data_IF_609606614218
#
_entry.id   IF_609606614218
#
_cell.length_a   1.000
_cell.length_b   1.000
_cell.length_c   1.000
_cell.angle_alpha   90.00
_cell.angle_beta   90.00
_cell.angle_gamma   90.00
#
_symmetry.space_group_name_H-M   'P 1'
#
loop_
_entity.id
_entity.type
_entity.pdbx_description
1 polymer ?
#
# COMPACT_ATOMS: atom_id res chain seq x y z
N UNK A 1 -22.12 15.74 24.36
CA UNK A 1 -21.91 15.96 23.31
C UNK A 1 -21.32 14.73 22.57
N UNK A 2 -21.91 13.98 21.68
CA UNK A 2 -20.88 13.13 20.85
C UNK A 2 -20.07 13.67 19.89
N UNK A 3 -19.02 12.74 19.83
CA UNK A 3 -17.49 13.26 18.78
C UNK A 3 -18.34 13.58 17.25
N UNK A 4 -18.47 14.63 16.87
CA UNK A 4 -18.67 14.66 15.22
C UNK A 4 -17.63 13.59 14.53
N UNK A 5 -18.43 13.15 13.02
CA UNK A 5 -18.15 12.08 12.36
C UNK A 5 -16.92 12.04 11.88
N UNK A 6 -16.32 13.36 11.35
CA UNK A 6 -14.74 13.80 11.35
C UNK A 6 -13.52 12.96 12.70
N UNK A 7 -13.72 13.59 13.36
CA UNK A 7 -13.27 13.09 14.83
C UNK A 7 -13.33 11.74 15.10
N UNK A 8 -14.55 10.78 14.65
CA UNK A 8 -14.47 9.33 14.68
C UNK A 8 -13.75 8.70 13.89
N UNK A 9 -13.55 8.91 12.65
CA UNK A 9 -12.96 8.90 11.05
C UNK A 9 -11.25 9.27 11.71
N UNK A 10 -10.81 10.33 11.74
CA UNK A 10 -9.18 10.57 12.62
C UNK A 10 -9.51 9.27 14.01
N UNK A 11 -9.90 9.48 14.52
CA UNK A 11 -9.81 8.44 16.08
C UNK A 11 -9.56 7.06 15.44
N UNK A 12 -10.45 6.33 14.37
CA UNK A 12 -10.51 5.37 13.53
C UNK A 12 -8.47 5.03 12.84
N UNK A 13 -8.83 5.84 12.24
CA UNK A 13 -7.49 5.76 11.02
C UNK A 13 -5.92 6.03 12.19
N UNK A 14 -5.94 6.56 13.56
CA UNK A 14 -5.20 6.36 14.25
C UNK A 14 -4.77 5.26 14.84
N UNK A 15 -5.85 4.48 15.47
CA UNK A 15 -6.22 3.20 16.05
C UNK A 15 -5.90 1.94 14.83
N UNK A 16 -6.11 2.22 13.70
CA UNK A 16 -6.02 1.18 13.08
C UNK A 16 -4.45 1.23 12.68
N UNK A 17 -3.65 2.08 12.60
CA UNK A 17 -2.04 2.63 12.18
C UNK A 17 -1.46 1.94 13.16
N UNK A 18 -2.41 2.39 14.53
CA UNK A 18 -0.95 2.01 15.58
C UNK A 18 -1.17 0.47 15.59
N UNK A 19 -2.80 -0.44 15.53
CA UNK A 19 -2.28 -1.99 15.56
C UNK A 19 -2.14 -2.44 14.50
N UNK A 20 -2.25 -2.14 13.18
CA UNK A 20 -1.26 -2.71 12.08
C UNK A 20 -0.02 -2.61 12.78
N UNK A 21 0.75 -1.54 12.78
CA UNK A 21 2.59 -0.93 13.30
C UNK A 21 2.47 -2.17 14.33
N UNK A 22 1.65 -2.87 15.36
CA UNK A 22 1.82 -3.67 16.17
C UNK A 22 1.84 -5.07 15.74
N UNK A 23 0.95 -5.39 14.72
CA UNK A 23 1.03 -6.55 14.02
C UNK A 23 2.09 -6.76 13.01
N UNK A 24 2.72 -5.82 12.60
CA UNK A 24 3.88 -5.84 11.55
C UNK A 24 5.44 -6.54 12.16
N UNK A 25 5.07 -5.73 13.81
CA UNK A 25 6.44 -6.17 14.30
C UNK A 25 6.63 -7.65 14.19
N UNK A 26 4.81 -8.41 14.69
CA UNK A 26 4.84 -9.63 15.32
C UNK A 26 4.49 -10.44 13.95
N UNK A 27 4.61 -10.20 12.59
CA UNK A 27 4.22 -11.14 11.50
C UNK A 27 4.53 -10.33 10.50
N UNK A 28 6.40 -10.37 9.97
CA UNK A 28 7.40 -10.03 9.52
C UNK A 28 7.10 -11.42 8.00
N UNK A 29 6.09 -10.78 7.04
CA UNK A 29 6.37 -11.22 6.02
C UNK A 29 7.56 -11.48 5.14
N UNK A 30 8.26 -12.38 4.57
CA UNK A 30 9.75 -12.26 3.65
C UNK A 30 10.62 -11.65 4.46
N UNK A 31 10.68 -11.20 5.78
CA UNK A 31 11.73 -10.37 6.31
C UNK A 31 11.59 -9.09 5.26
N UNK A 32 10.24 -8.03 5.20
CA UNK A 32 10.57 -7.09 4.90
C UNK A 32 10.46 -6.36 5.87
N UNK A 33 10.57 -5.03 5.59
CA UNK A 33 10.65 -4.09 6.62
C UNK A 33 9.28 -3.54 5.69
N UNK A 34 8.20 -2.30 6.83
CA UNK A 34 7.44 -1.79 6.45
C UNK A 34 7.96 -1.22 4.77
N UNK A 35 8.39 -0.44 4.80
CA UNK A 35 8.96 0.76 3.47
C UNK A 35 9.00 -1.00 2.21
N UNK A 36 9.65 -1.89 2.50
CA UNK A 36 10.09 -3.12 1.21
C UNK A 36 8.25 -3.14 1.31
N UNK A 37 7.53 -3.78 2.31
CA UNK A 37 6.52 -3.99 2.10
C UNK A 37 5.41 -2.90 0.90
N UNK A 38 5.48 -1.74 1.55
CA UNK A 38 4.76 -0.90 1.00
C UNK A 38 5.33 -0.58 -0.52
N UNK A 39 6.42 -0.61 -0.76
CA UNK A 39 6.91 -0.54 -2.44
C UNK A 39 5.74 -1.49 -2.77
N UNK A 40 6.22 -3.18 -2.67
CA UNK A 40 5.52 -4.16 -2.84
C UNK A 40 4.08 -3.96 -3.75
N UNK A 41 3.48 -3.46 -2.57
CA UNK A 41 2.21 -3.34 -2.32
C UNK A 41 1.69 -2.21 -3.56
N UNK A 42 2.44 -1.40 -3.17
CA UNK A 42 1.78 0.04 -4.70
C UNK A 42 2.12 -0.64 -5.56
N UNK A 43 3.59 -1.15 -6.38
CA UNK A 43 4.06 -1.79 -7.57
C UNK A 43 2.64 -2.83 -8.02
N UNK A 44 2.45 -3.64 -7.04
CA UNK A 44 1.37 -4.84 -7.00
C UNK A 44 0.11 -4.32 -7.25
N UNK A 45 -0.62 -3.11 -6.79
CA UNK A 45 -1.59 -2.52 -7.23
C UNK A 45 -1.95 -1.82 -8.86
N UNK A 46 -0.61 -1.36 -9.35
CA UNK A 46 -0.32 -0.84 -10.35
C UNK A 46 0.11 -1.42 -11.64
N UNK A 47 0.83 -2.49 -11.18
CA UNK A 47 1.48 -3.41 -12.17
C UNK A 47 2.93 -2.73 -12.31
N UNK A 48 3.40 -2.01 -12.72
CA UNK A 48 4.49 -1.28 -13.30
C UNK A 48 4.80 0.25 -12.41
N UNK A 49 5.32 1.04 -11.76
CA UNK A 49 5.73 1.98 -11.46
C UNK A 49 7.25 2.64 -11.84
N UNK A 50 7.47 3.95 -11.82
CA UNK A 50 8.57 4.26 -12.21
C UNK A 50 9.06 4.56 -10.40
N UNK A 51 10.39 4.79 -10.66
CA UNK A 51 10.74 5.46 -9.01
C UNK A 51 10.64 6.62 -8.74
N UNK A 52 10.33 7.92 -9.22
CA UNK A 52 10.04 8.66 -9.24
C UNK A 52 8.27 8.97 -8.87
N UNK A 53 7.48 7.79 -9.77
CA UNK A 53 5.79 7.62 -9.15
C UNK A 53 5.66 7.52 -8.00
N UNK A 54 6.83 6.09 -7.54
CA UNK A 54 6.92 5.71 -6.07
C UNK A 54 7.05 6.71 -5.28
N UNK A 55 8.04 7.86 -5.59
CA UNK A 55 8.40 8.98 -4.41
C UNK A 55 7.27 9.91 -4.38
N UNK A 56 6.32 9.94 -5.35
CA UNK A 56 5.32 11.06 -5.42
C UNK A 56 4.36 10.70 -4.60
N UNK A 57 4.29 9.27 -4.47
CA UNK A 57 3.05 8.50 -3.12
C UNK A 57 4.00 8.29 -1.90
N UNK A 58 4.98 8.65 -1.91
CA UNK A 58 5.88 8.54 -0.62
C UNK A 58 6.45 9.58 -0.23
N UNK A 59 5.93 11.07 -0.17
CA UNK A 59 6.91 12.27 -0.42
C UNK A 59 7.67 12.39 1.10
N UNK A 60 7.91 11.74 1.96
CA UNK A 60 8.38 12.10 3.38
C UNK A 60 9.55 10.83 3.47
N UNK A 61 9.92 10.28 1.90
CA UNK A 61 10.80 9.96 1.85
C UNK A 61 11.31 10.13 0.56
N UNK A 62 12.71 10.51 0.29
CA UNK A 62 13.67 10.76 -0.11
C UNK A 62 13.64 9.99 -1.61
N UNK A 63 14.04 10.27 -2.92
CA UNK A 63 14.25 9.43 -3.79
C UNK A 63 15.21 8.43 -3.77
N UNK A 64 16.34 9.33 -3.43
CA UNK A 64 17.80 8.50 -3.40
C UNK A 64 17.09 7.34 -1.97
N UNK A 65 16.23 6.99 -1.27
CA UNK A 65 16.40 6.28 -0.29
C UNK A 65 15.50 5.04 -0.78
N UNK A 66 14.24 5.26 -1.97
CA UNK A 66 13.29 4.74 -2.57
C UNK A 66 14.28 3.73 -3.37
N UNK A 67 15.44 4.48 -4.22
CA UNK A 67 16.31 3.85 -4.94
C UNK A 67 16.88 2.59 -4.76
N UNK A 68 17.92 3.14 -3.13
CA UNK A 68 18.30 2.46 -2.37
C UNK A 68 17.44 1.04 -2.20
N UNK A 69 16.17 1.06 -1.74
CA UNK A 69 15.42 0.35 -1.02
C UNK A 69 14.80 -0.74 -2.52
N UNK A 70 14.75 -0.47 -3.65
CA UNK A 70 14.38 -0.85 -4.57
C UNK A 70 15.43 -1.66 -4.98
N UNK A 71 16.46 -1.42 -5.26
CA UNK A 71 17.79 -1.88 -5.37
C UNK A 71 18.25 -3.27 -4.43
N UNK A 72 17.45 -2.47 -3.00
CA UNK A 72 17.68 -3.97 -2.38
C UNK A 72 16.45 -5.18 -2.71
N UNK A 73 15.43 -4.72 -2.97
CA UNK A 73 13.90 -5.64 -3.31
C UNK A 73 14.39 -6.15 -4.67
N UNK A 74 15.63 -6.24 -5.51
CA UNK A 74 16.00 -6.37 -6.71
C UNK A 74 17.00 -7.35 -6.54
N UNK A 75 17.64 -6.76 -5.98
CA UNK A 75 19.10 -7.42 -5.91
C UNK A 75 19.23 -8.45 -5.06
N UNK A 76 19.15 -8.20 -3.94
CA UNK A 76 18.97 -9.55 -3.02
C UNK A 76 17.73 -9.91 -2.39
N UNK A 77 17.18 -9.47 -2.73
CA UNK A 77 15.19 -10.15 -2.25
C UNK A 77 14.91 -11.07 -3.46
N UNK A 78 15.14 -10.33 -4.71
CA UNK A 78 14.68 -10.88 -6.05
C UNK A 78 13.04 -10.82 -6.01
N UNK A 79 12.67 -10.00 -5.50
CA UNK A 79 10.83 -9.74 -5.72
C UNK A 79 10.65 -8.28 -6.30
N UNK A 80 11.63 -7.75 -7.02
CA UNK A 80 11.01 -7.17 -7.93
C UNK A 80 12.00 -7.11 -9.12
N UNK A 81 11.83 -6.89 -10.65
CA UNK A 81 12.59 -6.52 -11.91
C UNK A 81 12.61 -4.83 -12.16
N UNK A 82 13.94 -4.18 -12.14
CA UNK A 82 14.14 -3.12 -12.84
C UNK A 82 14.29 -3.36 -14.55
N UNK A 83 13.42 -1.82 -14.99
CA UNK A 83 13.47 -2.22 -16.36
C UNK A 83 13.85 -1.01 -16.70
N UNK A 84 14.36 -0.19 -17.94
CA UNK A 84 15.00 0.70 -18.39
C UNK A 84 14.50 0.90 -19.83
N UNK A 85 13.36 1.77 -19.84
CA UNK A 85 12.48 1.97 -20.61
C UNK A 85 13.29 2.52 -22.48
N UNK A 86 13.34 1.60 -23.71
CA UNK A 86 14.43 1.71 -24.66
C UNK A 86 13.96 3.31 -25.09
N UNK A 87 12.89 3.95 -25.10
CA UNK A 87 12.80 5.19 -25.70
C UNK A 87 13.02 6.04 -24.87
N UNK A 88 13.25 6.06 -23.33
CA UNK A 88 13.79 7.01 -22.45
C UNK A 88 14.98 5.94 -20.94
N UNK A 89 16.17 6.00 -21.84
CA UNK A 89 16.83 5.74 -20.59
C UNK A 89 16.99 6.14 -19.03
N UNK A 90 16.14 7.36 -19.02
CA UNK A 90 16.21 8.23 -17.50
C UNK A 90 15.21 7.55 -17.04
N UNK A 91 14.42 6.67 -17.39
CA UNK A 91 13.23 6.28 -16.64
C UNK A 91 13.52 4.87 -16.31
N UNK A 92 13.50 4.51 -15.20
CA UNK A 92 13.55 3.10 -14.45
C UNK A 92 12.68 2.85 -14.21
N UNK A 93 11.72 1.79 -14.57
CA UNK A 93 10.54 0.96 -13.98
C UNK A 93 10.47 0.02 -13.54
N UNK A 94 9.69 -0.50 -12.26
CA UNK A 94 10.30 -1.38 -11.19
C UNK A 94 8.58 -2.05 -11.62
N UNK A 95 8.59 -3.56 -11.73
CA UNK A 95 7.93 -4.34 -11.70
C UNK A 95 7.84 -5.71 -10.73
N UNK A 96 6.88 -6.77 -10.14
CA UNK A 96 6.91 -7.66 -9.38
C UNK A 96 7.52 -8.79 -9.84
N UNK A 97 8.49 -9.56 -9.70
CA UNK A 97 8.66 -10.92 -10.13
C UNK A 97 7.78 -12.19 -9.33
N UNK A 98 7.71 -13.46 -10.06
CA UNK A 98 6.45 -13.95 -9.48
C UNK A 98 6.87 -14.52 -8.26
N UNK A 99 8.35 -14.36 -7.61
CA UNK A 99 8.44 -14.74 -6.36
C UNK A 99 7.69 -12.91 -5.70
N UNK A 100 7.81 -12.18 -5.99
CA UNK A 100 7.35 -11.14 -5.45
C UNK A 100 5.90 -10.81 -5.58
N UNK A 101 5.61 -11.59 -6.46
CA UNK A 101 3.82 -11.13 -6.56
C UNK A 101 3.16 -12.99 -5.08
N UNK A 102 4.13 -13.54 -5.27
CA UNK A 102 3.97 -14.85 -4.41
C UNK A 102 3.81 -13.75 -2.83
N UNK A 103 4.88 -13.18 -2.25
CA UNK A 103 5.03 -12.19 -1.45
C UNK A 103 3.77 -11.35 -1.07
N UNK A 104 3.35 -10.58 -1.89
CA UNK A 104 2.23 -9.89 -2.09
C UNK A 104 1.12 -10.39 -1.72
N UNK A 105 0.74 -11.29 -2.18
CA UNK A 105 -0.71 -12.51 -1.56
C UNK A 105 -0.47 -12.99 -0.14
N UNK A 106 0.61 -12.95 0.32
CA UNK A 106 1.08 -13.53 2.04
C UNK A 106 0.81 -12.05 2.40
N UNK A 107 1.09 -10.87 2.31
CA UNK A 107 1.20 -9.68 2.83
C UNK A 107 -0.39 -9.52 2.69
N UNK A 108 -1.37 -9.60 1.79
CA UNK A 108 -2.56 -9.23 1.49
C UNK A 108 -3.52 -10.12 2.56
N UNK A 109 -2.81 -11.76 2.56
CA UNK A 109 -3.64 -12.69 3.24
C UNK A 109 -3.57 -12.75 4.82
N UNK A 110 -2.27 -11.86 5.33
CA UNK A 110 -2.28 -11.64 6.61
C UNK A 110 -2.81 -9.93 7.41
N UNK A 111 -3.07 -9.30 6.15
CA UNK A 111 -3.54 -7.98 6.49
C UNK A 111 -5.06 -8.42 6.55
N UNK A 112 -5.79 -9.35 5.70
CA UNK A 112 -7.31 -9.91 5.51
C UNK A 112 -7.25 -10.59 6.92
N UNK A 113 -6.74 -11.45 7.19
CA UNK A 113 -6.98 -12.27 8.94
C UNK A 113 -7.11 -10.60 10.12
N UNK A 114 -6.20 -9.89 9.86
CA UNK A 114 -5.93 -9.09 10.65
C UNK A 114 -7.42 -8.13 10.92
N UNK A 115 -8.09 -7.87 10.00
CA UNK A 115 -9.23 -6.80 9.55
C UNK A 115 -10.43 -7.32 9.36
N UNK A 116 -10.34 -9.35 9.34
CA UNK A 116 -11.54 -10.06 9.65
C UNK A 116 -11.71 -10.14 11.14
N UNK A 117 -10.97 -9.24 12.41
CA UNK A 117 -10.94 -9.64 13.21
C UNK A 117 -12.28 -8.68 13.89
N UNK A 118 -12.04 -7.58 13.11
CA UNK A 118 -12.20 -6.24 13.10
C UNK A 118 -13.59 -5.78 12.80
N UNK A 119 -13.76 -6.77 11.54
CA UNK A 119 -15.36 -6.78 10.55
C UNK A 119 -16.32 -7.79 12.19
N UNK A 120 -15.87 -8.88 12.39
CA UNK A 120 -16.52 -9.75 13.31
C UNK A 120 -16.92 -8.70 14.63
N UNK A 121 -16.02 -8.41 15.10
CA UNK A 121 -16.09 -7.51 16.10
C UNK A 121 -17.21 -5.82 16.47
N UNK A 122 -17.45 -5.87 14.91
CA UNK A 122 -18.16 -4.67 15.02
C UNK A 122 -19.78 -5.08 14.98
N UNK A 123 -19.72 -6.45 14.87
CA UNK A 123 -21.31 -7.15 15.18
C UNK A 123 -22.39 -6.76 14.30
N UNK A 124 -22.02 -6.17 12.81
CA UNK A 124 -22.75 -5.64 11.92
C UNK A 124 -24.16 -6.70 11.78
N UNK A 125 -25.57 -6.49 10.96
CA UNK A 125 -26.23 -7.07 10.64
C UNK A 125 -26.01 -6.96 9.08
N UNK A 126 -26.68 -8.14 8.63
CA UNK A 126 -26.35 -8.48 7.36
C UNK A 126 -26.78 -6.73 6.27
N UNK A 127 -27.88 -6.22 6.57
CA UNK A 127 -28.23 -4.79 6.07
C UNK A 127 -27.00 -3.78 6.46
N UNK A 128 -26.30 -3.80 7.59
CA UNK A 128 -25.93 -2.84 7.81
C UNK A 128 -23.99 -3.10 7.76
N UNK A 129 -23.59 -4.16 7.35
CA UNK A 129 -22.46 -5.21 6.24
C UNK A 129 -22.86 -4.51 5.39
N UNK A 130 -23.71 -4.66 4.33
CA UNK A 130 -24.03 -4.21 2.78
C UNK A 130 -23.64 -2.60 2.81
N UNK A 131 -24.51 -1.66 3.66
CA UNK A 131 -24.30 -0.37 3.43
C UNK A 131 -22.72 0.20 3.77
N UNK A 132 -22.35 -0.52 4.98
CA UNK A 132 -20.58 -0.50 5.30
C UNK A 132 -19.63 -0.41 4.46
N UNK A 133 -20.44 -1.73 3.63
CA UNK A 133 -19.17 -2.28 2.04
C UNK A 133 -19.53 -0.94 1.07
N UNK A 134 -20.64 -0.41 0.93
CA UNK A 134 -21.17 0.69 0.06
C UNK A 134 -20.07 1.99 0.45
N UNK A 135 -20.02 2.43 1.68
CA UNK A 135 -19.54 3.27 2.62
C UNK A 135 -17.90 2.82 2.14
N UNK A 136 -17.27 1.73 2.62
CA UNK A 136 -15.65 1.58 2.38
C UNK A 136 -15.09 1.75 0.70
N UNK A 137 -16.29 0.94 0.04
CA UNK A 137 -15.99 1.12 -1.64
C UNK A 137 -16.16 3.34 -2.24
N UNK A 138 -16.93 3.74 -1.63
CA UNK A 138 -16.98 5.20 -1.75
C UNK A 138 -15.28 5.40 -1.38
N UNK A 139 -14.81 5.55 -0.16
CA UNK A 139 -13.90 5.86 0.47
C UNK A 139 -12.43 5.43 -0.41
N UNK A 140 -12.74 4.22 -1.20
CA UNK A 140 -11.49 3.87 -1.63
C UNK A 140 -11.45 4.79 -2.49
N UNK A 141 -12.57 4.68 -3.56
CA UNK A 141 -12.60 5.08 -4.71
C UNK A 141 -11.85 6.71 -4.85
N UNK A 142 -12.59 7.19 -3.62
CA UNK A 142 -12.14 9.06 -2.95
C UNK A 142 -10.64 8.75 -3.19
N UNK A 143 -10.00 8.03 -2.09
CA UNK A 143 -8.31 7.34 -2.06
C UNK A 143 -7.65 7.63 -3.45
N UNK A 144 -7.84 6.36 -4.30
CA UNK A 144 -7.41 6.18 -5.46
C UNK A 144 -7.82 7.55 -6.48
N UNK A 145 -8.71 8.36 -6.76
CA UNK A 145 -8.91 9.07 -7.71
C UNK A 145 -7.70 10.78 -6.88
N UNK A 146 -7.62 10.49 -5.74
CA UNK A 146 -7.20 11.58 -5.12
C UNK A 146 -5.60 11.50 -5.21
N UNK A 147 -4.98 10.15 -5.27
CA UNK A 147 -3.53 9.64 -5.10
C UNK A 147 -3.03 9.46 -6.52
N UNK A 148 -4.18 8.81 -7.64
CA UNK A 148 -3.63 9.11 -8.74
C UNK A 148 -3.95 10.39 -10.09
N UNK A 149 -4.39 11.30 -9.15
CA UNK A 149 -4.36 12.43 -9.94
C UNK A 149 -2.95 13.48 -9.99
N UNK A 150 -2.30 12.45 -8.43
CA UNK A 150 -0.61 13.35 -8.30
C UNK A 150 0.31 12.45 -9.33
N UNK A 151 0.06 11.38 -9.52
CA UNK A 151 0.80 10.82 -10.69
C UNK A 151 0.75 11.32 -12.06
N UNK A 152 -0.58 11.70 -12.38
CA UNK A 152 -0.60 12.35 -13.75
C UNK A 152 -0.23 13.85 -13.81
N UNK A 153 -0.42 14.91 -13.12
CA UNK A 153 -0.20 15.47 -12.79
C UNK A 153 1.96 15.76 -12.63
N UNK A 154 2.57 14.84 -12.39
CA UNK A 154 3.96 15.11 -13.09
C UNK A 154 4.45 14.69 -13.89
N UNK A 155 3.31 14.21 -14.77
CA UNK A 155 4.02 13.48 -15.95
C UNK A 155 4.11 15.62 -17.31
N UNK A 156 3.98 16.07 -16.65
CA UNK A 156 3.87 18.05 -17.54
C UNK A 156 5.52 18.10 -16.66
#
# INVERSE_FOLDING_TARGET
MGKSTESLIYDMAFRVRLYMASKISEQKVGDLTDRESLIIELVGMKGSMSISEIGSLYPTVSNSTISTTITKLWKDKKLVDKNILPENQRVTTVTLTEKGKQILEEIKHTQADVFSTISVSLGLSPDQTEYFHEILKNAIIFFDETMWLKLNNTKL
#
